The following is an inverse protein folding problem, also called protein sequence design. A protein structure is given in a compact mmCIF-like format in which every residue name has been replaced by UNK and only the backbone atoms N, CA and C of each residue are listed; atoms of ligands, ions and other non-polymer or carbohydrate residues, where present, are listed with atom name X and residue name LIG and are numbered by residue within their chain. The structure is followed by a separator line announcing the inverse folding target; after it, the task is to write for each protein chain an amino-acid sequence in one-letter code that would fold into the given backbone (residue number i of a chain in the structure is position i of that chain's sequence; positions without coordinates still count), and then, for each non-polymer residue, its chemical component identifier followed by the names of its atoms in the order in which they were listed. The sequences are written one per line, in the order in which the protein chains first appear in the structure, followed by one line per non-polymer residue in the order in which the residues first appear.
data_IF_603636947442
#
_entry.id   IF_603636947442
#
_cell.length_a   1.000
_cell.length_b   1.000
_cell.length_c   1.000
_cell.angle_alpha   90.00
_cell.angle_beta   90.00
_cell.angle_gamma   90.00
#
_symmetry.space_group_name_H-M   'P 1'
#
loop_
_entity.id
_entity.type
_entity.pdbx_description
1 polymer ?
#
# COMPACT_ATOMS: atom_id res chain seq x y z
N UNK A 1 -18.59 -36.63 58.73
CA UNK A 1 -19.42 -36.37 57.67
C UNK A 1 -18.83 -34.75 57.24
N UNK A 2 -18.59 -35.22 55.39
CA UNK A 2 -18.89 -33.90 54.69
C UNK A 2 -18.43 -32.57 55.45
N UNK A 3 -17.02 -32.09 54.67
CA UNK A 3 -17.24 -31.05 53.65
C UNK A 3 -16.11 -30.66 53.07
N UNK A 4 -15.97 -31.22 51.68
CA UNK A 4 -15.13 -31.03 50.71
C UNK A 4 -15.34 -29.39 50.37
N UNK A 5 -14.31 -28.93 49.94
CA UNK A 5 -13.86 -27.51 49.77
C UNK A 5 -13.53 -27.47 48.21
N UNK A 6 -14.76 -27.19 47.17
CA UNK A 6 -14.87 -26.78 46.27
C UNK A 6 -14.36 -25.52 45.23
N UNK A 7 -12.89 -24.69 45.04
CA UNK A 7 -12.99 -23.78 44.65
C UNK A 7 -13.57 -24.07 43.35
N UNK A 8 -14.92 -22.50 43.23
CA UNK A 8 -15.13 -22.11 42.21
C UNK A 8 -14.38 -21.05 41.55
N UNK A 9 -14.00 -21.60 40.12
CA UNK A 9 -12.87 -20.79 39.53
C UNK A 9 -14.25 -20.43 38.27
N UNK A 10 -14.09 -19.29 39.15
CA UNK A 10 -15.24 -18.48 38.03
C UNK A 10 -14.81 -17.66 36.96
N UNK A 11 -14.61 -18.36 35.89
CA UNK A 11 -14.40 -17.76 34.29
C UNK A 11 -15.32 -16.74 34.09
N UNK A 12 -14.51 -15.42 34.38
CA UNK A 12 -14.84 -14.33 33.89
C UNK A 12 -14.47 -13.93 32.46
N UNK A 13 -14.95 -14.56 31.24
CA UNK A 13 -14.97 -14.21 29.94
C UNK A 13 -16.23 -13.35 29.83
N UNK A 14 -16.40 -12.04 29.48
CA UNK A 14 -16.36 -12.01 27.93
C UNK A 14 -16.08 -10.32 28.12
N UNK A 15 -15.22 -10.08 26.60
CA UNK A 15 -14.50 -8.67 26.02
C UNK A 15 -13.45 -8.73 25.21
N UNK A 16 -13.51 -9.89 24.38
CA UNK A 16 -12.71 -9.54 22.75
C UNK A 16 -13.94 -9.80 22.04
N UNK A 17 -14.37 -8.44 21.72
CA UNK A 17 -14.94 -8.42 20.75
C UNK A 17 -15.91 -6.35 20.35
N UNK A 18 -14.94 -6.17 20.65
CA UNK A 18 -15.29 -4.64 20.65
C UNK A 18 -14.05 -3.45 20.56
N UNK A 19 -13.07 -3.75 19.63
CA UNK A 19 -11.81 -2.71 19.38
C UNK A 19 -11.88 -3.01 17.68
N UNK A 20 -12.45 -3.51 16.73
CA UNK A 20 -12.08 -3.53 15.40
C UNK A 20 -12.48 -2.74 14.32
N UNK A 21 -13.57 -1.41 15.34
CA UNK A 21 -14.01 -0.72 14.93
C UNK A 21 -13.41 0.74 15.01
N UNK A 22 -12.32 1.01 15.79
CA UNK A 22 -11.91 2.55 15.77
C UNK A 22 -10.66 2.65 14.46
N UNK A 23 -10.41 1.79 14.43
CA UNK A 23 -8.41 1.98 13.73
C UNK A 23 -9.13 2.25 11.98
N UNK A 24 -10.04 2.01 11.56
CA UNK A 24 -10.60 2.57 9.88
C UNK A 24 -10.43 4.07 10.20
N UNK A 25 -11.33 5.00 11.32
CA UNK A 25 -11.61 6.54 10.86
C UNK A 25 -10.60 7.25 10.59
N UNK A 26 -9.27 6.39 11.79
CA UNK A 26 -8.10 7.03 12.11
C UNK A 26 -7.18 7.10 11.12
N UNK A 27 -7.14 6.65 9.92
CA UNK A 27 -6.72 5.90 8.88
C UNK A 27 -7.16 7.07 7.28
N UNK A 28 -8.59 7.22 7.30
CA UNK A 28 -9.31 7.83 6.56
C UNK A 28 -8.72 9.00 6.70
N UNK A 29 -8.48 9.70 8.06
CA UNK A 29 -7.96 11.32 8.23
C UNK A 29 -6.98 11.51 7.80
N UNK A 30 -5.72 10.78 7.92
CA UNK A 30 -4.09 10.57 7.38
C UNK A 30 -4.78 10.84 5.84
N UNK A 31 -4.89 9.35 5.16
CA UNK A 31 -5.07 9.50 3.92
C UNK A 31 -6.00 10.94 3.09
N UNK A 32 -6.67 11.91 3.45
CA UNK A 32 -7.54 12.79 3.17
C UNK A 32 -5.99 13.94 3.30
N UNK A 33 -5.24 13.99 4.52
CA UNK A 33 -3.73 14.72 4.70
C UNK A 33 -3.17 14.54 3.50
N UNK A 34 -2.79 12.96 3.19
CA UNK A 34 -1.46 12.75 2.43
C UNK A 34 -2.34 13.10 1.05
N UNK A 35 -3.47 13.03 0.82
CA UNK A 35 -3.79 13.84 -0.22
C UNK A 35 -3.98 15.09 -0.74
N UNK A 36 -4.23 15.62 0.36
CA UNK A 36 -4.25 17.50 0.72
C UNK A 36 -2.64 17.89 0.30
N UNK A 37 -1.43 17.16 0.44
CA UNK A 37 -0.10 17.47 0.62
C UNK A 37 0.03 17.21 -0.58
N UNK A 38 0.00 15.75 -1.44
CA UNK A 38 0.08 15.38 -2.91
C UNK A 38 -0.38 16.71 -3.89
N UNK A 39 -1.44 17.07 -3.41
CA UNK A 39 -1.57 18.13 -4.48
C UNK A 39 -1.15 19.20 -4.49
N UNK A 40 -0.75 19.64 -3.34
CA UNK A 40 0.29 21.01 -3.10
C UNK A 40 1.71 20.64 -3.05
N UNK A 41 1.73 19.85 -3.31
CA UNK A 41 3.29 19.31 -3.95
C UNK A 41 4.06 18.44 -3.29
N UNK A 42 3.54 18.93 -1.81
CA UNK A 42 4.58 18.30 -0.67
C UNK A 42 4.43 16.67 -0.47
N UNK A 43 5.32 16.40 -1.71
CA UNK A 43 5.11 15.03 -2.16
C UNK A 43 6.54 14.71 -0.83
N UNK A 44 7.15 14.52 0.07
CA UNK A 44 7.76 14.59 1.17
C UNK A 44 7.05 14.25 2.53
N UNK A 45 5.79 14.93 2.35
CA UNK A 45 4.68 15.39 3.56
C UNK A 45 3.81 13.76 3.27
N UNK A 46 3.22 13.98 2.36
CA UNK A 46 2.17 13.03 1.44
C UNK A 46 2.15 11.49 2.19
N UNK A 47 3.80 11.49 1.38
CA UNK A 47 4.51 9.88 1.29
C UNK A 47 4.57 9.40 3.27
N UNK A 48 5.05 10.43 4.05
CA UNK A 48 4.62 10.59 5.29
C UNK A 48 3.32 9.84 6.01
N UNK A 49 2.08 10.71 5.33
CA UNK A 49 1.04 10.38 5.82
C UNK A 49 0.74 9.02 5.42
N UNK A 50 0.81 8.84 4.23
CA UNK A 50 0.25 7.81 3.16
C UNK A 50 1.26 6.47 3.98
N UNK A 51 2.27 6.32 4.90
CA UNK A 51 2.94 5.32 5.31
C UNK A 51 2.07 5.29 6.55
N UNK A 52 1.72 6.95 7.31
CA UNK A 52 0.92 6.72 8.53
C UNK A 52 -0.40 5.68 8.50
N UNK A 53 -0.78 6.14 7.55
CA UNK A 53 -2.43 5.46 7.05
C UNK A 53 -2.41 3.98 6.51
N UNK A 54 -1.09 3.73 6.02
CA UNK A 54 -0.76 1.94 5.48
C UNK A 54 -0.77 1.08 6.94
N UNK A 55 -0.05 1.84 7.69
CA UNK A 55 0.26 1.32 9.38
C UNK A 55 -0.94 0.49 9.76
N UNK A 56 -2.12 1.53 9.88
CA UNK A 56 -3.26 1.49 10.45
C UNK A 56 -4.49 0.87 9.59
N UNK A 57 -4.19 0.86 8.57
CA UNK A 57 -5.45 -0.47 7.73
C UNK A 57 -4.32 -1.76 8.28
N UNK A 58 -6.02 -2.07 8.78
CA UNK A 58 -5.63 -3.72 8.95
C UNK A 58 -5.23 -5.07 7.83
N UNK A 59 -4.66 -5.83 7.73
CA UNK A 59 -4.04 -6.61 6.77
C UNK A 59 -5.22 -7.00 6.04
N UNK A 60 -6.15 -7.11 6.63
CA UNK A 60 -7.89 -7.88 6.12
C UNK A 60 -8.36 -7.00 5.08
N UNK A 61 -7.99 -5.66 5.14
CA UNK A 61 -8.82 -4.53 3.87
C UNK A 61 -8.02 -4.55 3.05
N UNK A 62 -7.53 -5.69 2.53
CA UNK A 62 -6.35 -5.99 0.88
C UNK A 62 -6.52 -4.87 0.33
N UNK A 63 -7.81 -4.42 -0.48
CA UNK A 63 -8.60 -3.72 -1.31
C UNK A 63 -7.35 -1.62 -1.07
N UNK A 64 -7.62 -1.72 0.23
CA UNK A 64 -7.62 -0.40 1.03
C UNK A 64 -6.11 -0.12 0.79
N UNK A 65 -5.16 -1.65 1.45
CA UNK A 65 -4.09 -1.45 1.74
C UNK A 65 -3.49 -1.33 0.08
N UNK A 66 -3.85 -1.88 -0.72
CA UNK A 66 -3.06 -1.55 -2.34
C UNK A 66 -3.67 -0.33 -2.68
N UNK A 67 -4.17 0.17 -2.91
CA UNK A 67 -5.03 1.66 -2.90
C UNK A 67 -3.99 2.51 -2.38
N UNK A 68 -3.58 2.37 -0.97
CA UNK A 68 -2.85 3.37 -0.36
C UNK A 68 -1.53 3.48 -0.52
N UNK A 69 -0.88 1.92 -0.63
CA UNK A 69 0.40 1.48 -1.51
C UNK A 69 0.54 2.06 -2.40
N UNK A 70 -0.10 2.16 -3.65
CA UNK A 70 0.12 2.96 -5.03
C UNK A 70 0.17 4.39 -4.79
N UNK A 71 -0.64 5.12 -3.87
CA UNK A 71 -0.53 6.61 -3.43
C UNK A 71 0.59 7.09 -3.00
N UNK A 72 1.12 5.76 -1.98
CA UNK A 72 2.27 6.30 -1.34
C UNK A 72 3.54 5.95 -2.34
N UNK A 73 3.62 5.44 -3.08
CA UNK A 73 4.41 4.50 -4.11
C UNK A 73 4.43 6.28 -5.33
N UNK A 74 3.42 6.80 -5.32
CA UNK A 74 3.43 7.81 -6.60
C UNK A 74 3.93 9.06 -6.22
N UNK A 75 3.67 9.35 -4.75
CA UNK A 75 4.19 10.64 -3.59
C UNK A 75 5.69 9.87 -3.41
N UNK A 76 5.93 8.94 -3.16
CA UNK A 76 7.63 9.04 -3.26
C UNK A 76 8.57 8.94 -4.65
N UNK A 77 7.60 8.46 -5.37
CA UNK A 77 8.13 8.70 -7.21
C UNK A 77 8.60 10.32 -7.55
N UNK A 78 7.77 11.03 -7.03
CA UNK A 78 7.26 12.68 -7.29
C UNK A 78 8.59 13.37 -6.46
N UNK A 79 8.76 13.02 -5.13
CA UNK A 79 10.13 13.35 -4.38
C UNK A 79 10.99 12.42 -4.89
N UNK A 80 11.53 11.72 -6.01
CA UNK A 80 12.84 11.14 -6.45
C UNK A 80 12.87 9.73 -5.76
N UNK A 81 12.24 9.69 -4.49
CA UNK A 81 12.60 8.35 -4.10
C UNK A 81 12.56 7.36 -4.52
N UNK A 82 13.32 7.09 -5.83
CA UNK A 82 13.44 5.54 -6.17
C UNK A 82 13.22 4.14 -5.55
N UNK A 83 13.92 3.76 -4.62
CA UNK A 83 14.29 2.99 -3.97
C UNK A 83 12.99 2.64 -2.94
N UNK A 84 12.01 3.78 -2.35
CA UNK A 84 10.88 3.53 -1.30
C UNK A 84 9.67 3.36 -2.34
N UNK A 85 9.94 4.25 -3.77
CA UNK A 85 8.69 4.17 -4.54
C UNK A 85 8.46 2.57 -4.86
N UNK A 86 9.81 2.19 -5.38
CA UNK A 86 9.23 0.83 -5.65
C UNK A 86 9.48 -0.51 -4.74
N UNK A 87 9.40 -0.44 -3.11
CA UNK A 87 8.69 -0.95 -2.68
C UNK A 87 6.82 -0.96 -2.38
N UNK A 88 6.93 0.75 -2.05
CA UNK A 88 4.95 0.94 -1.95
C UNK A 88 4.48 0.75 -3.35
N UNK A 89 4.91 0.63 -4.56
CA UNK A 89 4.62 0.09 -5.37
C UNK A 89 4.19 -1.82 -5.70
N UNK A 90 4.96 -2.41 -5.17
CA UNK A 90 5.80 -3.72 -4.70
C UNK A 90 4.27 -4.26 -4.25
N UNK A 91 3.75 -3.27 -3.03
CA UNK A 91 2.93 -3.75 -2.03
C UNK A 91 1.98 -3.33 -2.77
N UNK A 92 1.58 -2.39 -3.44
CA UNK A 92 0.22 -2.21 -4.55
C UNK A 92 0.05 -3.92 -5.02
N UNK A 93 1.43 -4.24 -5.79
CA UNK A 93 0.89 -5.61 -6.53
C UNK A 93 0.53 -6.53 -5.82
N UNK A 94 1.38 -6.78 -4.73
CA UNK A 94 0.90 -7.60 -3.50
C UNK A 94 -0.64 -7.92 -3.29
N UNK A 95 -1.27 -6.46 -2.76
CA UNK A 95 -2.61 -6.58 -3.13
C UNK A 95 -3.84 -7.07 -3.78
N UNK A 96 -2.85 -6.68 -5.17
CA UNK A 96 -3.80 -6.39 -6.44
C UNK A 96 -3.94 -5.68 -6.73
N UNK A 97 -3.60 -4.74 -6.61
CA UNK A 97 -4.24 -3.40 -6.82
C UNK A 97 -3.32 -3.06 -8.32
N UNK A 98 -3.26 -4.04 -9.54
CA UNK A 98 -2.79 -3.82 -10.54
C UNK A 98 -3.17 -3.17 -11.91
N UNK A 99 -4.78 -3.06 -11.78
CA UNK A 99 -5.89 -2.15 -12.76
C UNK A 99 -5.25 -1.08 -13.13
N UNK A 100 -4.27 -0.41 -12.34
CA UNK A 100 -3.53 1.10 -12.38
C UNK A 100 -2.46 0.82 -13.35
N UNK A 101 -1.98 2.01 -12.65
CA UNK A 101 -0.60 2.34 -13.69
C UNK A 101 0.57 1.63 -12.56
N UNK A 102 0.22 1.06 -11.65
CA UNK A 102 1.29 0.23 -10.58
C UNK A 102 2.37 -0.85 -11.44
N UNK A 103 1.92 -1.39 -12.94
CA UNK A 103 2.97 -2.04 -13.61
C UNK A 103 3.97 -1.19 -13.90
N UNK A 104 3.19 -0.32 -14.82
CA UNK A 104 3.82 0.88 -15.21
C UNK A 104 5.17 1.62 -14.72
N UNK A 105 4.39 1.87 -13.49
CA UNK A 105 5.66 2.75 -12.59
C UNK A 105 6.71 1.55 -11.92
N UNK A 106 6.31 0.40 -11.32
CA UNK A 106 7.63 -0.61 -11.11
C UNK A 106 8.00 -0.59 -12.63
N UNK A 107 8.03 -0.46 -13.57
CA UNK A 107 8.91 -0.16 -14.86
C UNK A 107 9.29 0.57 -14.55
N UNK A 108 8.86 1.50 -14.23
CA UNK A 108 9.45 3.22 -14.33
C UNK A 108 10.88 3.07 -13.57
N UNK A 109 10.01 2.72 -11.78
CA UNK A 109 11.24 2.90 -10.58
C UNK A 109 12.39 1.81 -11.08
N UNK A 110 12.22 0.55 -11.79
CA UNK A 110 13.24 -0.47 -11.85
C UNK A 110 14.11 0.44 -13.02
N UNK A 111 13.60 0.77 -13.89
CA UNK A 111 14.80 1.51 -15.18
C UNK A 111 15.19 2.73 -14.49
N UNK A 112 15.10 3.72 -13.68
CA UNK A 112 15.65 4.04 -13.13
C UNK A 112 16.39 4.51 -11.92
N UNK A 113 16.38 2.83 -11.30
CA UNK A 113 16.96 2.18 -10.75
C UNK A 113 18.22 1.05 -11.53
N UNK A 114 18.27 1.59 -12.80
CA UNK A 114 19.38 0.80 -13.67
C UNK A 114 18.91 -0.72 -14.39
N UNK A 115 17.88 -1.14 -13.16
CA UNK A 115 17.41 -2.49 -13.59
C UNK A 115 16.67 -3.06 -14.75
N UNK A 116 16.78 -3.05 -16.26
CA UNK A 116 16.50 -2.40 -17.35
C UNK A 116 15.99 -3.76 -17.71
N UNK A 117 16.46 -5.19 -17.27
CA UNK A 117 15.70 -6.67 -17.76
C UNK A 117 13.72 -6.59 -16.65
N UNK A 118 14.22 -6.41 -15.42
CA UNK A 118 13.18 -6.07 -14.56
C UNK A 118 11.81 -5.02 -15.18
N UNK A 119 12.34 -4.07 -15.22
CA UNK A 119 11.68 -2.94 -16.12
C UNK A 119 11.41 -3.59 -17.09
N UNK A 120 11.58 -4.18 -18.42
CA UNK A 120 11.17 -4.58 -19.09
C UNK A 120 9.76 -5.34 -19.22
N UNK A 121 10.18 -6.69 -18.16
CA UNK A 121 9.24 -7.59 -17.90
C UNK A 121 8.04 -6.75 -17.05
N UNK A 122 8.42 -5.78 -16.13
CA UNK A 122 7.07 -5.26 -15.83
C UNK A 122 5.91 -3.93 -16.67
N UNK A 123 6.60 -3.81 -17.70
CA UNK A 123 6.30 -3.33 -19.24
C UNK A 123 5.15 -3.82 -19.76
N UNK A 124 5.88 -5.08 -20.34
CA UNK A 124 5.24 -6.17 -20.97
C UNK A 124 3.70 -6.60 -19.86
N UNK A 125 3.83 -6.89 -18.89
CA UNK A 125 2.58 -6.76 -17.86
C UNK A 125 1.90 -6.03 -18.06
N UNK A 126 2.38 -4.75 -18.52
CA UNK A 126 1.18 -3.53 -18.21
C UNK A 126 0.73 -3.53 -19.65
N UNK A 127 1.32 -3.78 -20.73
CA UNK A 127 0.70 -4.00 -22.30
C UNK A 127 -0.40 -5.55 -22.50
N UNK A 128 0.29 -6.29 -21.94
CA UNK A 128 -0.63 -7.57 -21.25
C UNK A 128 -2.47 -6.49 -20.97
N UNK A 129 -2.13 -5.76 -20.29
CA UNK A 129 -3.42 -5.22 -19.56
C UNK A 129 -4.21 -3.89 -20.23
N UNK A 130 -2.89 -3.22 -20.71
CA UNK A 130 -3.52 -1.71 -21.87
C UNK A 130 -2.37 -2.25 -23.50
N UNK A 131 -3.00 -2.90 -24.32
CA UNK A 131 -2.27 -2.78 -25.14
C UNK A 131 -2.26 -1.51 -26.08
N UNK A 132 -1.09 -1.59 -26.38
CA UNK A 132 -0.36 0.33 -27.02
C UNK A 132 -0.13 0.88 -26.20
N UNK A 133 0.29 1.69 -25.19
CA UNK A 133 0.16 1.73 -24.05
C UNK A 133 1.76 2.63 -24.74
N UNK A 134 1.75 3.68 -25.19
CA UNK A 134 3.11 4.08 -25.88
C UNK A 134 3.96 4.34 -24.38
N UNK A 135 3.39 5.07 -23.29
CA UNK A 135 5.15 5.20 -22.71
C UNK A 135 5.95 3.59 -22.11
N UNK A 136 4.78 2.52 -22.15
CA UNK A 136 5.33 1.02 -22.14
C UNK A 136 6.48 0.51 -23.36
N UNK A 137 5.51 1.07 -23.97
CA UNK A 137 6.44 0.72 -25.90
C UNK A 137 7.52 1.38 -25.44
N UNK A 138 8.00 2.87 -25.38
CA UNK A 138 8.87 3.64 -25.47
C UNK A 138 10.10 3.16 -24.19
N UNK A 139 9.46 2.59 -23.22
CA UNK A 139 10.26 2.06 -22.39
C UNK A 139 10.78 0.58 -22.11
N UNK A 140 10.62 -0.23 -23.39
CA UNK A 140 10.68 -1.00 -23.88
C UNK A 140 11.90 -1.10 -24.82
N UNK A 141 11.94 -0.01 -25.69
CA UNK A 141 12.78 0.23 -26.87
C UNK A 141 13.98 1.40 -26.11
N UNK A 142 13.99 1.68 -24.73
CA UNK A 142 14.90 2.18 -23.95
C UNK A 142 16.48 1.24 -23.68
#
# INVERSE_FOLDING_TARGET
MKHTYHKGWRWCLPLVGGWLLWSCSSADKTLKRGDAALALGEYCEAAGQYKKAYQRIPPKEREKRGRVAYKMGDAYRRYGNVARALGAYRSAERYHHTDTLTYFYLGEMQRMGGHYKEAADYYRKYLELVPGHGPSLRGLAS
#
